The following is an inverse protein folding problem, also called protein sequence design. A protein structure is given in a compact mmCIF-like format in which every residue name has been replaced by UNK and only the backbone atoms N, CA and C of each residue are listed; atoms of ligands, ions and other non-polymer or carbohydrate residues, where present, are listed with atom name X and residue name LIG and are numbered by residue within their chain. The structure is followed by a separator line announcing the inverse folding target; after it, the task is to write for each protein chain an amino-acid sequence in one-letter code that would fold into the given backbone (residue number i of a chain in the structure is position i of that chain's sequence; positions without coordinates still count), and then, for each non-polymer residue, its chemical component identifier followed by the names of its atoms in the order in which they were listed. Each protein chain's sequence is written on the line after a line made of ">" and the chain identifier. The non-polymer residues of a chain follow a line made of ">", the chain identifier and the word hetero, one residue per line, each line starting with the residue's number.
data_IF_235888956817
#
_entry.id   IF_235888956817
#
_cell.length_a   1.000
_cell.length_b   1.000
_cell.length_c   1.000
_cell.angle_alpha   90.00
_cell.angle_beta   90.00
_cell.angle_gamma   90.00
#
_symmetry.space_group_name_H-M   'P 1'
#
loop_
_entity.id
_entity.type
_entity.pdbx_description
1 polymer ?
#
# COMPACT_ATOMS: atom_id res chain seq x y z
N UNK A 1 9.22 18.85 37.11
CA UNK A 1 8.90 18.06 35.85
C UNK A 1 9.69 18.18 34.76
N UNK A 2 10.37 17.52 34.19
CA UNK A 2 10.71 17.22 32.36
C UNK A 2 9.82 17.62 31.91
N UNK A 3 10.50 18.40 30.57
CA UNK A 3 9.76 18.26 29.29
C UNK A 3 10.54 17.92 28.15
N UNK A 4 11.37 17.11 28.31
CA UNK A 4 12.02 16.59 27.52
C UNK A 4 13.18 15.35 28.17
N UNK A 5 13.37 14.51 27.73
CA UNK A 5 14.69 13.34 27.82
C UNK A 5 15.97 13.95 28.06
N UNK A 6 16.56 13.95 28.70
CA UNK A 6 17.87 14.62 28.70
C UNK A 6 19.02 13.30 27.91
N UNK A 7 18.57 13.26 26.61
CA UNK A 7 19.62 12.33 26.31
C UNK A 7 20.56 12.39 26.25
N UNK A 8 21.59 13.77 26.13
CA UNK A 8 22.66 14.15 25.81
C UNK A 8 23.57 13.31 27.36
N UNK A 9 22.88 13.75 28.70
CA UNK A 9 23.39 13.19 29.87
C UNK A 9 23.29 12.05 29.59
N UNK A 10 22.23 10.91 29.52
CA UNK A 10 22.13 9.79 29.69
C UNK A 10 23.08 8.97 29.21
N UNK A 11 24.05 9.23 27.87
CA UNK A 11 24.40 8.66 26.99
C UNK A 11 25.82 8.11 27.62
N UNK A 12 26.39 8.77 28.53
CA UNK A 12 27.37 8.45 29.23
C UNK A 12 26.91 7.78 30.60
N UNK A 13 26.11 7.16 30.63
CA UNK A 13 25.72 6.56 31.93
C UNK A 13 25.50 4.81 31.07
N UNK A 14 26.50 4.24 30.80
CA UNK A 14 26.58 3.10 30.08
C UNK A 14 26.48 2.03 30.78
N UNK A 15 26.66 1.84 32.43
CA UNK A 15 26.56 1.31 33.50
C UNK A 15 24.56 1.05 33.99
N UNK A 16 24.19 2.15 33.37
CA UNK A 16 22.51 2.18 34.31
C UNK A 16 21.94 0.86 33.92
N UNK A 17 21.60 0.65 34.89
CA UNK A 17 19.85 -0.82 34.64
C UNK A 17 19.08 -0.50 34.62
N UNK A 18 18.58 0.55 35.99
CA UNK A 18 17.41 1.20 36.01
C UNK A 18 17.25 2.24 35.84
N UNK A 19 16.08 2.85 34.90
CA UNK A 19 15.71 4.24 34.83
C UNK A 19 14.30 4.64 34.78
N UNK A 20 14.01 5.59 35.86
CA UNK A 20 12.78 5.78 35.98
C UNK A 20 12.61 7.52 35.85
N UNK A 21 11.59 7.78 34.41
CA UNK A 21 11.46 9.09 34.26
C UNK A 21 10.20 9.21 34.35
N UNK A 22 9.10 8.22 34.61
CA UNK A 22 7.89 8.64 35.21
C UNK A 22 7.13 9.62 35.67
N UNK A 23 5.55 9.89 35.71
CA UNK A 23 5.12 11.21 36.26
C UNK A 23 5.77 12.48 35.56
N UNK A 24 6.78 12.50 34.23
CA UNK A 24 7.42 13.84 33.55
C UNK A 24 6.28 14.29 32.53
N UNK A 25 6.95 15.58 31.97
CA UNK A 25 5.77 16.08 30.66
C UNK A 25 6.32 15.59 29.34
N UNK A 26 6.85 14.89 28.75
CA UNK A 26 7.01 14.41 27.39
C UNK A 26 6.11 14.53 26.97
N UNK A 27 6.03 14.98 26.01
CA UNK A 27 5.09 15.35 24.72
C UNK A 27 4.90 14.54 23.64
N UNK A 28 6.70 13.97 23.24
CA UNK A 28 7.20 12.66 22.78
C UNK A 28 8.44 12.15 22.96
N UNK A 29 8.43 10.83 22.67
CA UNK A 29 9.71 10.11 22.91
C UNK A 29 10.54 9.99 21.63
N UNK A 30 11.60 11.00 21.21
CA UNK A 30 12.27 10.70 20.03
C UNK A 30 12.92 9.45 19.60
N UNK A 31 13.21 9.57 18.76
CA UNK A 31 14.39 8.49 17.78
C UNK A 31 15.42 8.92 18.51
N UNK A 32 16.40 7.26 19.26
CA UNK A 32 17.42 7.57 19.79
C UNK A 32 17.00 8.24 21.23
N UNK A 33 16.26 8.30 21.86
CA UNK A 33 16.02 9.06 22.77
C UNK A 33 16.99 8.50 24.25
N UNK A 34 17.37 7.46 24.15
CA UNK A 34 18.01 6.64 24.72
C UNK A 34 19.58 5.93 24.83
N UNK A 35 19.30 6.46 23.67
CA UNK A 35 21.47 5.83 22.83
C UNK A 35 22.40 6.01 24.39
N UNK A 36 23.38 5.17 23.94
CA UNK A 36 24.42 4.55 24.90
C UNK A 36 23.87 4.35 26.26
N UNK A 37 22.82 3.65 26.39
CA UNK A 37 22.13 2.94 27.60
C UNK A 37 22.28 1.80 27.40
N UNK A 38 23.57 0.96 27.24
CA UNK A 38 23.48 -0.14 26.55
C UNK A 38 23.34 -1.45 27.45
N UNK A 39 23.77 -1.11 29.13
CA UNK A 39 23.28 -2.26 30.11
C UNK A 39 21.63 -2.06 30.94
N UNK A 40 20.78 -0.82 30.24
CA UNK A 40 19.66 -0.85 30.98
C UNK A 40 18.78 -2.46 30.72
N UNK A 41 18.42 -2.48 31.64
CA UNK A 41 17.44 -3.64 31.99
C UNK A 41 15.84 -3.10 31.99
N UNK A 42 15.22 -1.84 32.76
CA UNK A 42 14.23 -1.90 33.45
C UNK A 42 14.25 0.13 32.88
N UNK A 43 13.30 0.28 32.38
CA UNK A 43 12.74 1.88 31.94
C UNK A 43 11.34 1.77 32.60
N UNK A 44 11.58 3.01 33.46
CA UNK A 44 9.71 3.41 33.60
C UNK A 44 9.39 4.83 32.82
N UNK A 45 8.48 4.81 32.32
CA UNK A 45 8.01 6.11 31.23
C UNK A 45 6.28 6.24 31.84
N UNK A 46 5.56 5.59 32.89
CA UNK A 46 4.51 5.53 33.31
C UNK A 46 3.75 6.73 33.40
N UNK A 47 2.59 6.84 33.52
CA UNK A 47 2.17 7.97 33.94
C UNK A 47 2.28 9.76 33.62
N UNK A 48 2.98 9.21 31.81
CA UNK A 48 3.48 10.71 31.21
C UNK A 48 1.95 11.41 30.48
N UNK A 49 1.64 12.76 31.28
CA UNK A 49 0.41 12.83 30.73
C UNK A 49 0.49 14.11 29.45
N UNK A 50 1.88 13.92 28.87
CA UNK A 50 1.37 14.88 27.68
C UNK A 50 1.74 14.04 26.44
N UNK A 51 2.51 12.78 27.04
CA UNK A 51 2.83 11.85 25.85
C UNK A 51 1.95 11.79 24.54
N UNK A 52 1.93 11.93 23.60
CA UNK A 52 1.44 11.34 22.47
C UNK A 52 1.80 10.35 21.62
N UNK A 53 3.13 10.38 20.90
CA UNK A 53 4.25 9.58 20.26
C UNK A 53 4.94 9.46 20.49
N UNK A 54 5.27 7.94 20.26
CA UNK A 54 7.04 7.22 20.30
C UNK A 54 6.80 7.06 18.85
N UNK A 55 8.67 7.47 18.67
CA UNK A 55 8.86 7.87 17.06
C UNK A 55 9.56 6.36 17.12
N UNK A 56 10.03 5.97 15.50
CA UNK A 56 11.05 5.39 15.02
C UNK A 56 12.12 5.16 15.86
N UNK A 57 12.71 3.71 15.94
CA UNK A 57 13.98 3.58 16.50
C UNK A 57 14.25 4.70 17.96
N UNK A 58 13.11 4.49 18.57
CA UNK A 58 12.91 5.64 19.73
C UNK A 58 13.78 4.66 21.34
N UNK A 59 13.68 3.49 21.34
CA UNK A 59 14.21 2.65 21.96
C UNK A 59 15.76 1.86 21.79
N UNK A 60 16.51 2.13 20.42
CA UNK A 60 17.38 2.03 20.16
C UNK A 60 18.85 1.96 20.78
N UNK A 61 19.71 0.90 20.67
CA UNK A 61 20.46 0.45 21.36
C UNK A 61 20.49 0.45 23.05
N UNK A 62 19.10 -0.17 23.12
CA UNK A 62 18.39 -0.70 24.41
C UNK A 62 18.81 -1.89 24.46
N UNK A 63 19.98 -2.99 24.33
CA UNK A 63 20.32 -4.31 23.95
C UNK A 63 19.91 -4.83 25.10
N UNK A 64 20.06 -4.73 26.31
CA UNK A 64 19.47 -5.62 27.48
C UNK A 64 18.68 -5.20 28.26
N UNK A 65 17.23 -4.78 27.44
CA UNK A 65 16.10 -4.02 28.12
C UNK A 65 15.18 -5.35 28.08
N UNK A 66 14.76 -5.40 29.41
CA UNK A 66 13.92 -6.68 29.71
C UNK A 66 12.50 -6.11 30.25
N UNK A 67 12.10 -5.28 31.25
CA UNK A 67 10.97 -4.48 31.20
C UNK A 67 10.95 -2.92 30.78
N UNK A 68 9.82 -2.87 30.22
CA UNK A 68 9.34 -1.30 29.75
C UNK A 68 7.78 -1.15 29.90
N UNK A 69 7.55 0.22 30.59
CA UNK A 69 6.43 0.59 31.37
C UNK A 69 6.23 1.80 30.51
N UNK A 70 5.17 1.97 29.31
CA UNK A 70 4.77 2.86 29.10
C UNK A 70 3.04 3.08 29.19
N UNK A 71 2.33 3.09 30.43
CA UNK A 71 1.64 3.13 30.98
C UNK A 71 0.46 4.17 31.41
N UNK A 72 -0.68 4.28 31.58
CA UNK A 72 -1.18 5.34 31.86
C UNK A 72 -0.77 6.93 31.66
N UNK A 73 -0.56 6.65 29.99
CA UNK A 73 0.05 8.50 29.62
C UNK A 73 -1.37 8.25 28.30
N UNK A 74 -0.89 9.37 27.27
CA UNK A 74 -2.41 9.46 26.41
C UNK A 74 -1.91 9.14 24.87
N UNK A 75 -0.37 8.25 25.03
CA UNK A 75 -0.65 7.53 23.79
C UNK A 75 -0.90 7.40 22.73
N UNK A 76 -1.07 7.77 21.74
CA UNK A 76 -2.10 7.42 20.53
C UNK A 76 -1.39 7.01 19.40
N UNK A 77 -0.17 7.47 18.83
CA UNK A 77 0.72 6.75 17.94
C UNK A 77 1.92 6.24 18.52
N UNK A 78 2.22 4.96 18.17
CA UNK A 78 3.39 3.90 18.04
C UNK A 78 3.91 3.87 16.86
N UNK A 79 4.97 3.81 16.43
CA UNK A 79 6.14 3.79 15.16
C UNK A 79 6.16 2.16 15.35
N UNK A 80 5.79 1.77 14.04
CA UNK A 80 6.09 0.23 14.30
C UNK A 80 7.82 -0.14 14.04
N UNK A 81 8.69 0.37 13.75
CA UNK A 81 10.07 0.05 14.41
C UNK A 81 10.38 1.25 15.40
N UNK A 82 9.68 1.18 16.06
CA UNK A 82 10.13 2.06 17.83
C UNK A 82 10.71 1.46 18.49
N UNK A 83 10.90 0.10 18.44
CA UNK A 83 11.78 -0.74 19.03
C UNK A 83 12.26 -1.79 17.86
N UNK A 84 13.43 -0.72 17.29
CA UNK A 84 14.41 -1.46 16.39
C UNK A 84 15.25 -1.62 16.73
N UNK A 85 15.59 -3.30 17.78
CA UNK A 85 17.15 -3.64 18.20
C UNK A 85 17.24 -4.03 20.17
N UNK A 86 16.28 -3.54 20.76
CA UNK A 86 15.88 -4.13 22.14
C UNK A 86 15.46 -5.56 21.91
N UNK A 87 16.28 -6.43 21.64
CA UNK A 87 16.10 -8.15 21.66
C UNK A 87 15.47 -9.03 22.92
N UNK A 88 16.13 -8.49 23.83
CA UNK A 88 15.43 -9.04 25.00
C UNK A 88 14.78 -9.00 25.87
N UNK A 89 13.75 -7.83 25.35
CA UNK A 89 11.89 -7.27 25.76
C UNK A 89 11.46 -8.73 25.99
N UNK A 90 11.25 -8.79 28.08
CA UNK A 90 10.10 -9.63 28.28
C UNK A 90 9.23 -9.59 28.98
N UNK A 91 9.28 -7.96 29.49
CA UNK A 91 7.80 -7.18 30.16
C UNK A 91 7.62 -6.02 29.11
N UNK A 92 6.13 -5.83 28.46
CA UNK A 92 5.65 -4.67 28.01
C UNK A 92 4.48 -4.05 28.93
N UNK A 93 4.43 -3.03 29.32
CA UNK A 93 3.01 -2.45 29.26
C UNK A 93 2.96 -0.83 28.59
N UNK A 94 1.46 -1.45 28.32
CA UNK A 94 1.47 -0.39 27.31
C UNK A 94 -0.11 -0.07 27.78
N UNK A 95 -0.68 -0.42 28.85
CA UNK A 95 -1.98 -0.52 29.14
C UNK A 95 -2.20 1.17 29.70
N UNK A 96 -3.82 1.28 29.47
CA UNK A 96 -4.29 2.97 30.08
C UNK A 96 -3.91 3.71 28.93
N UNK A 97 -3.86 3.70 27.80
CA UNK A 97 -3.12 4.43 26.72
C UNK A 97 -4.20 4.76 25.83
N UNK A 98 -4.29 5.49 24.63
CA UNK A 98 -4.90 6.04 23.83
C UNK A 98 -4.51 4.94 22.38
N UNK A 99 -4.34 3.91 22.11
CA UNK A 99 -3.94 3.02 21.20
C UNK A 99 -4.90 2.51 20.80
N UNK A 100 -5.06 2.10 19.35
CA UNK A 100 -6.40 1.78 18.89
C UNK A 100 -5.21 0.76 17.63
N UNK A 101 -4.47 0.68 17.53
CA UNK A 101 -3.33 -0.96 16.90
C UNK A 101 -2.18 -0.77 17.47
N UNK A 102 -1.73 -1.83 17.51
CA UNK A 102 -0.21 -2.53 17.50
C UNK A 102 0.14 -3.32 16.15
N UNK A 103 1.76 -3.42 15.78
CA UNK A 103 2.48 -4.02 14.54
C UNK A 103 2.89 -4.98 14.90
N UNK A 104 2.42 -6.21 14.20
CA UNK A 104 3.30 -7.61 14.45
C UNK A 104 5.09 -7.43 14.55
N UNK A 105 5.35 -6.47 14.00
CA UNK A 105 6.23 -6.18 14.10
C UNK A 105 7.34 -5.04 15.11
N UNK A 106 6.28 -4.75 16.26
CA UNK A 106 6.58 -3.97 17.10
C UNK A 106 7.69 -4.54 17.67
N UNK A 107 7.42 -5.71 18.22
CA UNK A 107 8.26 -6.09 19.34
C UNK A 107 8.54 -8.19 18.95
N UNK A 108 9.02 -8.83 19.77
CA UNK A 108 9.17 -10.05 19.64
C UNK A 108 8.18 -10.60 20.38
N UNK A 109 7.04 -10.46 20.06
CA UNK A 109 5.66 -11.09 21.06
C UNK A 109 5.48 -12.27 21.55
N UNK A 110 6.65 -13.55 20.99
CA UNK A 110 6.48 -14.57 21.22
C UNK A 110 7.85 -14.70 22.06
N UNK A 111 8.96 -13.84 22.88
CA UNK A 111 9.83 -13.69 23.79
C UNK A 111 8.80 -13.30 25.09
N UNK A 112 8.20 -12.22 24.71
CA UNK A 112 7.69 -11.48 25.98
C UNK A 112 6.82 -12.91 26.78
N UNK A 113 6.96 -12.71 28.35
CA UNK A 113 6.38 -13.35 29.35
C UNK A 113 5.28 -12.31 30.12
N UNK A 114 5.31 -10.76 30.26
CA UNK A 114 4.31 -10.30 30.31
C UNK A 114 4.11 -9.51 29.79
N UNK A 115 2.89 -9.01 29.26
CA UNK A 115 2.34 -8.03 28.79
C UNK A 115 0.80 -7.47 29.27
N UNK A 116 1.10 -6.03 29.13
CA UNK A 116 -0.47 -5.24 29.35
C UNK A 116 -0.52 -4.30 28.71
N UNK A 117 -2.13 -4.39 28.09
CA UNK A 117 -2.59 -3.84 27.05
C UNK A 117 -4.06 -3.39 27.23
N UNK A 118 -4.59 -3.30 28.28
CA UNK A 118 -5.87 -3.19 28.79
C UNK A 118 -5.98 -1.28 28.58
N UNK A 119 -7.36 -1.09 28.60
CA UNK A 119 -7.51 0.37 28.59
C UNK A 119 -7.02 0.99 27.68
N UNK A 120 -6.82 0.27 26.41
CA UNK A 120 -6.98 1.02 25.20
C UNK A 120 -7.98 0.66 24.08
N UNK A 121 -7.86 1.71 23.07
CA UNK A 121 -9.48 1.92 22.03
C UNK A 121 -9.00 0.96 20.79
N UNK A 122 -8.70 -0.40 20.81
CA UNK A 122 -8.37 -1.54 19.92
C UNK A 122 -9.29 -1.35 18.71
N UNK A 123 -8.83 -1.47 17.78
CA UNK A 123 -9.51 -1.90 16.34
C UNK A 123 -9.19 -3.08 16.09
N UNK A 124 -9.93 -3.86 16.11
CA UNK A 124 -9.90 -5.90 15.70
C UNK A 124 -10.01 -5.66 14.44
N UNK A 125 -9.34 -5.58 13.68
CA UNK A 125 -9.36 -5.92 12.47
C UNK A 125 -8.48 -7.21 12.21
N UNK A 126 -7.96 -7.31 10.91
CA UNK A 126 -6.94 -8.92 10.53
C UNK A 126 -6.11 -8.47 10.94
N UNK A 127 -5.50 -7.52 10.83
CA UNK A 127 -4.10 -6.67 11.19
C UNK A 127 -3.93 -7.24 12.55
N UNK A 128 -3.94 -6.18 13.49
CA UNK A 128 -4.79 -7.06 15.27
C UNK A 128 -5.12 -8.17 15.13
N UNK A 129 -6.03 -8.61 14.59
CA UNK A 129 -6.37 -9.91 14.93
C UNK A 129 -5.74 -11.40 14.66
N UNK A 130 -4.67 -11.20 13.21
CA UNK A 130 -3.06 -11.99 12.70
C UNK A 130 -3.02 -12.89 13.87
N UNK A 131 -2.54 -12.00 15.23
CA UNK A 131 -1.29 -12.25 15.63
C UNK A 131 -1.31 -12.41 17.05
N UNK A 132 -2.23 -11.19 17.53
CA UNK A 132 -2.85 -10.85 18.73
C UNK A 132 -3.26 -11.68 20.20
N UNK A 133 -4.82 -12.48 19.41
CA UNK A 133 -5.51 -13.53 20.16
C UNK A 133 -4.25 -14.58 20.70
N UNK A 134 -3.35 -14.72 19.47
CA UNK A 134 -2.45 -16.02 20.11
C UNK A 134 -1.45 -15.61 21.20
N UNK A 135 -0.98 -14.52 21.62
CA UNK A 135 -0.37 -14.25 22.31
C UNK A 135 -1.62 -14.12 23.25
N UNK A 136 -2.52 -13.10 23.75
CA UNK A 136 -2.84 -13.26 24.63
C UNK A 136 -3.76 -14.29 25.42
N UNK A 137 -3.85 -15.17 24.81
CA UNK A 137 -4.26 -16.73 25.39
C UNK A 137 -3.08 -17.25 25.74
N UNK A 138 -1.39 -17.10 25.39
CA UNK A 138 -0.26 -17.74 25.96
C UNK A 138 -0.10 -17.21 26.86
N UNK A 139 -0.18 -16.11 27.45
CA UNK A 139 0.22 -15.18 28.29
C UNK A 139 -0.89 -15.21 29.70
N UNK A 140 -2.15 -15.68 29.27
CA UNK A 140 -3.37 -15.43 30.57
C UNK A 140 -3.73 -14.16 30.24
N UNK A 141 -4.31 -13.11 29.65
CA UNK A 141 -4.10 -11.63 29.18
C UNK A 141 -5.99 -11.30 28.52
N UNK A 142 -6.85 -11.61 29.72
CA UNK A 142 -8.01 -12.08 29.36
C UNK A 142 -8.89 -10.62 28.67
N UNK A 143 -8.09 -9.40 29.59
CA UNK A 143 -8.25 -8.23 29.62
C UNK A 143 -8.36 -6.72 28.64
N UNK A 144 -7.72 -7.39 27.38
CA UNK A 144 -7.76 -6.67 26.12
C UNK A 144 -9.21 -7.12 25.66
N UNK A 145 -9.74 -5.70 25.54
CA UNK A 145 -11.40 -5.54 24.53
C UNK A 145 -11.50 -4.49 23.25
N UNK A 146 -12.01 -5.18 22.25
CA UNK A 146 -11.95 -4.59 21.25
C UNK A 146 -13.20 -3.34 21.19
N UNK A 147 -12.55 -2.19 21.15
CA UNK A 147 -13.46 -0.79 21.21
C UNK A 147 -13.74 -0.99 19.81
N UNK A 148 -13.29 -1.18 18.40
CA UNK A 148 -13.67 -1.17 16.72
C UNK A 148 -13.28 -2.08 16.12
N UNK A 149 -13.90 -2.80 15.09
CA UNK A 149 -15.21 -1.97 15.01
C UNK A 149 -16.27 -1.83 15.70
N UNK A 150 -16.89 -1.16 15.31
CA UNK A 150 -18.73 -1.38 16.12
C UNK A 150 -18.92 -2.82 16.90
N UNK A 151 -19.39 -3.75 15.57
CA UNK A 151 -19.62 -4.86 15.42
C UNK A 151 -18.92 -5.93 16.33
N UNK A 152 -17.74 -5.18 16.56
CA UNK A 152 -17.09 -5.92 18.12
C UNK A 152 -16.45 -5.35 19.06
N UNK A 153 -17.39 -4.11 19.48
CA UNK A 153 -17.09 -3.54 20.75
C UNK A 153 -17.23 -4.19 21.85
N UNK A 154 -16.83 -4.46 23.38
CA UNK A 154 -16.76 -5.01 24.24
C UNK A 154 -16.58 -6.57 24.17
N UNK A 155 -15.99 -7.27 22.96
CA UNK A 155 -15.61 -7.99 22.64
C UNK A 155 -14.83 -8.43 23.28
N UNK A 156 -14.02 -9.49 24.53
CA UNK A 156 -12.50 -9.76 24.47
C UNK A 156 -11.75 -10.20 23.41
N UNK A 157 -10.46 -10.06 23.22
CA UNK A 157 -9.66 -10.00 21.68
C UNK A 157 -9.39 -11.39 21.94
N UNK A 158 -8.87 -12.24 23.17
CA UNK A 158 -8.23 -13.61 23.12
C UNK A 158 -9.46 -14.16 23.11
N UNK A 159 -10.56 -14.06 23.31
CA UNK A 159 -11.28 -15.10 22.60
C UNK A 159 -11.90 -15.27 21.32
N UNK A 160 -11.37 -14.26 20.44
CA UNK A 160 -11.31 -13.98 18.64
C UNK A 160 -10.77 -14.84 17.71
N UNK A 161 -11.14 -15.87 17.47
CA UNK A 161 -10.30 -16.59 16.47
C UNK A 161 -9.74 -16.28 15.48
N UNK A 162 -8.80 -16.04 14.66
CA UNK A 162 -8.29 -15.80 13.18
C UNK A 162 -8.67 -16.20 12.16
N UNK A 163 -8.97 -17.51 12.16
CA UNK A 163 -9.92 -18.53 10.88
C UNK A 163 -11.01 -18.11 10.39
N UNK A 164 -11.97 -17.14 11.32
CA UNK A 164 -13.30 -16.93 11.35
C UNK A 164 -13.44 -15.75 10.36
N UNK A 165 -12.65 -14.60 10.81
CA UNK A 165 -13.09 -13.38 9.98
C UNK A 165 -11.78 -13.23 9.35
N UNK A 166 -10.72 -13.53 9.48
CA UNK A 166 -9.91 -13.12 8.50
C UNK A 166 -9.28 -13.82 7.14
N UNK A 167 -10.14 -15.22 6.82
CA UNK A 167 -10.04 -15.76 6.18
C UNK A 167 -10.49 -15.84 4.32
N UNK A 168 -11.01 -14.18 4.57
CA UNK A 168 -11.44 -13.65 2.94
C UNK A 168 -10.41 -12.88 2.30
N UNK A 169 -9.63 -12.59 3.11
CA UNK A 169 -8.88 -11.50 2.25
C UNK A 169 -7.06 -11.38 2.50
N UNK A 170 -6.73 -12.99 2.49
CA UNK A 170 -5.14 -13.46 1.97
C UNK A 170 -5.15 -14.04 0.91
N UNK A 171 -4.47 -13.58 -0.22
CA UNK A 171 -4.09 -13.58 -1.53
C UNK A 171 -4.79 -14.83 -2.52
N UNK A 172 -5.88 -15.21 -2.02
CA UNK A 172 -6.97 -16.29 -3.06
C UNK A 172 -7.82 -15.81 -3.66
N UNK A 173 -8.28 -14.07 -3.70
CA UNK A 173 -9.43 -13.84 -4.14
C UNK A 173 -8.28 -12.97 -5.10
N UNK A 174 -7.49 -12.49 -5.21
CA UNK A 174 -6.81 -11.85 -6.01
C UNK A 174 -6.48 -13.40 -7.66
N UNK A 175 -5.96 -13.96 -6.70
CA UNK A 175 -5.64 -15.64 -7.74
C UNK A 175 -6.69 -15.74 -8.76
N UNK A 176 -8.34 -15.86 -7.29
CA UNK A 176 -9.21 -16.16 -8.26
C UNK A 176 -9.92 -15.86 -9.85
N UNK A 177 -9.53 -14.38 -9.36
CA UNK A 177 -10.31 -13.20 -10.88
C UNK A 177 -9.80 -13.33 -11.56
N UNK A 178 -7.94 -13.02 -11.18
CA UNK A 178 -7.12 -13.95 -12.34
C UNK A 178 -6.98 -15.11 -13.50
N UNK A 179 -7.61 -16.73 -12.23
CA UNK A 179 -7.81 -17.44 -13.15
C UNK A 179 -9.44 -17.64 -13.39
N UNK A 180 -10.28 -16.63 -12.78
CA UNK A 180 -11.73 -16.72 -13.63
C UNK A 180 -11.14 -15.89 -14.86
N UNK A 181 -10.37 -14.88 -15.14
CA UNK A 181 -10.55 -14.08 -16.24
C UNK A 181 -9.36 -14.57 -17.35
N UNK A 182 -8.28 -15.26 -17.23
CA UNK A 182 -7.36 -16.45 -17.89
C UNK A 182 -8.70 -16.78 -18.73
N UNK A 183 -9.45 -18.00 -17.86
CA UNK A 183 -10.30 -19.00 -18.60
C UNK A 183 -11.36 -18.45 -19.60
N UNK A 184 -12.16 -17.00 -19.16
CA UNK A 184 -12.72 -16.63 -19.65
C UNK A 184 -12.43 -15.50 -21.17
N UNK A 185 -11.05 -14.96 -21.24
CA UNK A 185 -10.31 -15.03 -22.56
C UNK A 185 -9.53 -16.40 -23.00
N UNK A 186 -9.46 -17.15 -22.36
CA UNK A 186 -9.50 -18.41 -23.24
C UNK A 186 -10.48 -19.09 -24.19
N UNK A 187 -11.24 -18.70 -23.25
CA UNK A 187 -13.14 -19.67 -23.96
C UNK A 187 -13.26 -18.98 -25.10
N UNK A 188 -13.17 -17.51 -25.11
CA UNK A 188 -13.59 -16.91 -26.35
C UNK A 188 -12.44 -17.16 -27.49
N UNK A 189 -11.03 -17.11 -26.98
CA UNK A 189 -10.20 -17.37 -28.15
C UNK A 189 -10.54 -18.74 -29.10
N UNK A 190 -10.64 -19.71 -28.09
CA UNK A 190 -11.07 -21.01 -28.77
C UNK A 190 -12.47 -20.98 -30.04
N UNK A 191 -13.48 -19.97 -28.97
CA UNK A 191 -14.93 -19.89 -29.94
C UNK A 191 -14.26 -18.91 -31.14
N UNK A 192 -13.24 -17.90 -31.27
CA UNK A 192 -13.46 -17.21 -32.72
C UNK A 192 -12.29 -18.16 -33.47
N UNK A 193 -11.16 -18.91 -32.76
CA UNK A 193 -10.69 -19.82 -33.92
C UNK A 193 -11.86 -21.04 -34.70
N UNK A 194 -12.52 -21.49 -33.68
CA UNK A 194 -13.64 -22.57 -34.01
C UNK A 194 -14.70 -21.74 -35.03
N UNK A 195 -14.92 -20.47 -35.09
CA UNK A 195 -15.56 -19.19 -35.98
C UNK A 195 -14.85 -19.47 -37.54
N UNK A 196 -13.55 -18.72 -37.21
CA UNK A 196 -12.62 -19.27 -37.95
C UNK A 196 -12.40 -20.54 -39.06
N UNK A 197 -12.29 -21.55 -38.00
CA UNK A 197 -12.57 -22.45 -38.92
C UNK A 197 -13.30 -22.92 -39.86
N UNK A 198 -14.94 -22.84 -39.20
CA UNK A 198 -16.12 -23.12 -39.65
C UNK A 198 -16.32 -21.96 -40.90
N UNK A 199 -15.95 -21.31 -41.01
CA UNK A 199 -16.11 -19.94 -42.04
C UNK A 199 -15.37 -20.66 -43.51
N UNK A 200 -13.90 -20.96 -42.88
CA UNK A 200 -13.11 -21.56 -44.04
C UNK A 200 -13.54 -22.77 -44.29
N UNK A 201 -13.84 -23.79 -43.93
CA UNK A 201 -14.55 -24.83 -44.07
C UNK A 201 -15.91 -24.66 -44.91
N UNK A 202 -16.29 -23.78 -45.14
CA UNK A 202 -17.48 -23.67 -46.04
C UNK A 202 -17.43 -23.27 -47.20
N UNK A 203 -16.41 -23.67 -48.09
CA UNK A 203 -15.86 -23.48 -49.38
C UNK A 203 -16.95 -24.40 -49.98
N UNK A 204 -18.02 -23.74 -51.10
CA UNK A 204 -18.83 -24.87 -52.08
C UNK A 204 -18.05 -25.73 -53.06
N UNK A 205 -18.47 -27.07 -52.71
CA UNK A 205 -18.31 -27.86 -53.86
C UNK A 205 -18.67 -27.21 -55.44
N UNK A 206 -18.14 -26.59 -56.17
CA UNK A 206 -18.84 -26.74 -57.94
C UNK A 206 -19.13 -28.25 -57.70
N UNK A 207 -20.25 -28.46 -58.34
CA UNK A 207 -20.43 -29.66 -59.49
C UNK A 207 -21.09 -28.86 -60.48
N UNK A 208 -20.09 -29.73 -61.81
CA UNK A 208 -20.27 -29.12 -63.04
C UNK A 208 -22.22 -29.82 -63.64
N UNK A 209 -22.56 -29.08 -64.61
CA UNK A 209 -23.42 -29.26 -65.33
C UNK A 209 -23.96 -28.55 -66.79
N UNK A 210 -23.90 -28.77 -67.63
CA UNK A 210 -25.27 -28.50 -69.13
C UNK A 210 -25.41 -26.80 -69.17
N UNK A 211 -25.18 -26.60 -70.34
CA UNK A 211 -25.56 -26.01 -71.19
C UNK A 211 -26.74 -24.85 -71.33
N UNK A 212 -26.36 -24.13 -72.47
CA UNK A 212 -27.46 -23.42 -73.31
C UNK A 212 -27.81 -22.25 -73.30
N UNK A 213 -27.46 -20.86 -73.48
CA UNK A 213 -27.95 -20.28 -74.38
C UNK A 213 -28.73 -18.86 -73.95
N UNK A 214 -28.21 -17.77 -74.35
CA UNK A 214 -28.89 -16.41 -74.54
C UNK A 214 -28.81 -15.31 -73.52
N UNK A 215 -27.73 -14.70 -73.77
CA UNK A 215 -27.75 -13.13 -73.54
C UNK A 215 -28.78 -12.24 -72.93
N UNK A 216 -28.71 -11.74 -71.45
CA UNK A 216 -28.87 -10.63 -71.46
C UNK A 216 -28.69 -9.89 -70.14
N UNK A 217 -27.89 -8.94 -70.01
CA UNK A 217 -27.54 -7.94 -68.88
C UNK A 217 -27.07 -7.44 -67.98
N UNK A 218 -25.84 -7.21 -68.40
CA UNK A 218 -25.43 -5.90 -66.24
C UNK A 218 -24.22 -6.37 -65.50
N UNK A 219 -23.64 -5.48 -64.84
CA UNK A 219 -22.34 -5.34 -65.21
C UNK A 219 -21.19 -5.84 -63.92
N UNK A 220 -20.14 -5.67 -64.61
CA UNK A 220 -18.85 -5.70 -63.76
C UNK A 220 -18.65 -5.38 -62.12
N UNK A 221 -17.99 -6.34 -61.34
CA UNK A 221 -17.18 -6.03 -60.23
C UNK A 221 -16.85 -7.42 -59.18
N UNK A 222 -16.06 -8.07 -59.74
CA UNK A 222 -15.38 -8.83 -58.92
C UNK A 222 -13.78 -9.28 -58.99
N UNK A 223 -13.34 -8.30 -58.74
CA UNK A 223 -11.69 -9.12 -58.62
C UNK A 223 -11.19 -7.84 -57.75
N UNK A 224 -11.62 -6.80 -56.70
CA UNK A 224 -11.44 -6.02 -56.12
C UNK A 224 -10.99 -6.52 -53.99
N UNK A 225 -12.19 -7.10 -54.01
CA UNK A 225 -12.44 -7.67 -52.83
C UNK A 225 -11.45 -8.88 -52.12
N UNK A 226 -10.30 -9.10 -52.86
CA UNK A 226 -9.34 -9.78 -51.83
C UNK A 226 -8.06 -9.09 -50.65
N UNK A 227 -8.22 -7.67 -51.04
CA UNK A 227 -6.88 -6.97 -50.84
C UNK A 227 -7.57 -6.08 -49.31
N UNK A 228 -8.97 -5.49 -49.44
CA UNK A 228 -9.82 -5.18 -48.32
C UNK A 228 -9.57 -5.90 -46.95
N UNK A 229 -9.46 -6.37 -46.37
CA UNK A 229 -9.97 -7.08 -45.42
C UNK A 229 -8.79 -7.70 -44.78
N UNK A 230 -7.49 -7.59 -45.54
CA UNK A 230 -6.18 -7.91 -44.82
C UNK A 230 -5.99 -6.36 -44.09
N UNK A 231 -6.33 -5.07 -44.20
CA UNK A 231 -5.72 -3.65 -44.09
C UNK A 231 -6.36 -3.52 -42.66
N UNK A 232 -7.53 -4.30 -41.95
CA UNK A 232 -8.06 -3.79 -40.87
C UNK A 232 -7.51 -5.05 -39.32
N UNK A 233 -6.83 -5.65 -40.11
CA UNK A 233 -6.48 -6.82 -38.84
C UNK A 233 -4.73 -6.53 -38.12
N UNK A 234 -4.33 -5.15 -39.44
CA UNK A 234 -2.96 -4.97 -38.43
C UNK A 234 -3.26 -3.86 -37.47
N UNK A 235 -3.55 -3.36 -37.25
CA UNK A 235 -4.05 -1.84 -35.80
C UNK A 235 -4.19 -3.12 -34.57
N UNK A 236 -5.26 -4.18 -34.50
CA UNK A 236 -5.35 -4.72 -33.40
C UNK A 236 -4.86 -5.47 -32.96
N UNK A 237 -3.65 -6.66 -34.20
CA UNK A 237 -2.80 -6.95 -33.73
C UNK A 237 -1.68 -6.57 -32.80
N UNK A 238 -1.25 -5.07 -33.53
CA UNK A 238 -0.03 -4.49 -32.94
C UNK A 238 -0.22 -4.01 -31.13
N UNK A 239 -1.78 -3.56 -31.19
CA UNK A 239 -1.90 -2.97 -29.40
C UNK A 239 -2.11 -4.32 -28.75
N UNK A 240 -2.31 -5.42 -29.34
CA UNK A 240 -2.21 -6.92 -28.27
C UNK A 240 -0.71 -6.99 -28.29
N UNK A 241 0.62 -7.05 -28.91
CA UNK A 241 1.58 -7.27 -28.70
C UNK A 241 2.23 -6.08 -27.41
N UNK A 242 1.68 -4.63 -28.06
CA UNK A 242 2.50 -4.00 -27.10
C UNK A 242 1.68 -3.59 -25.35
N UNK A 243 0.41 -4.43 -25.27
CA UNK A 243 -0.11 -5.03 -24.35
C UNK A 243 0.84 -6.29 -23.67
N UNK A 244 1.01 -7.17 -24.23
CA UNK A 244 1.75 -8.21 -23.68
C UNK A 244 3.30 -7.83 -23.54
N UNK A 245 3.83 -6.80 -24.17
CA UNK A 245 5.08 -6.44 -23.84
C UNK A 245 5.47 -5.68 -22.57
N UNK A 246 4.62 -4.68 -22.59
CA UNK A 246 4.26 -4.38 -21.31
C UNK A 246 3.86 -5.14 -19.95
N UNK A 247 3.38 -6.20 -20.23
CA UNK A 247 3.02 -7.24 -19.08
C UNK A 247 4.15 -8.37 -18.45
N UNK A 248 4.83 -8.63 -20.02
CA UNK A 248 6.42 -9.34 -19.55
C UNK A 248 7.23 -8.07 -18.72
N UNK A 249 7.37 -6.70 -19.33
CA UNK A 249 8.17 -5.92 -18.48
C UNK A 249 7.60 -5.92 -16.90
N UNK A 250 6.73 -5.91 -16.66
CA UNK A 250 6.14 -5.85 -15.56
C UNK A 250 6.00 -6.98 -14.33
N UNK A 251 6.38 -8.55 -14.93
CA UNK A 251 6.37 -9.91 -14.87
C UNK A 251 8.07 -9.69 -14.53
N UNK A 252 9.00 -9.84 -15.48
CA UNK A 252 10.35 -9.97 -15.07
C UNK A 252 10.33 -9.10 -14.14
N UNK A 253 10.35 -7.65 -13.77
CA UNK A 253 10.92 -7.14 -12.89
C UNK A 253 9.98 -7.79 -11.51
N UNK A 254 8.92 -8.45 -11.06
CA UNK A 254 8.90 -9.09 -10.11
C UNK A 254 9.15 -10.26 -9.40
N UNK A 255 10.23 -10.79 -10.41
CA UNK A 255 10.79 -12.30 -10.21
C UNK A 255 11.91 -12.40 -10.25
N UNK A 256 12.90 -11.45 -10.45
CA UNK A 256 14.44 -11.39 -10.54
C UNK A 256 14.83 -10.71 -8.59
N UNK A 257 14.69 -10.84 -7.71
CA UNK A 257 15.27 -10.24 -6.75
C UNK A 257 16.68 -10.31 -6.91
N UNK A 258 17.88 -9.87 -6.35
CA UNK A 258 19.50 -10.14 -6.61
C UNK A 258 19.86 -9.76 -8.22
N UNK A 259 20.62 -8.31 -8.10
CA UNK A 259 21.62 -8.18 -8.86
C UNK A 259 22.36 -7.19 -8.01
N UNK A 260 23.34 -7.00 -7.49
CA UNK A 260 24.32 -5.92 -6.81
C UNK A 260 24.72 -5.22 -7.90
N UNK A 261 24.37 -4.29 -7.73
CA UNK A 261 25.61 -3.43 -8.46
C UNK A 261 26.26 -2.70 -7.69
N UNK A 262 27.47 -3.08 -8.71
CA UNK A 262 28.75 -2.14 -8.28
C UNK A 262 28.76 -1.20 -9.68
N UNK A 263 29.20 -0.15 -8.81
CA UNK A 263 29.38 0.98 -9.49
C UNK A 263 30.29 0.84 -10.99
N UNK A 264 29.47 1.55 -12.00
CA UNK A 264 30.56 2.66 -12.46
C UNK A 264 29.84 2.94 -14.16
N UNK A 265 28.68 4.03 -14.07
CA UNK A 265 28.40 4.84 -14.96
C UNK A 265 27.59 6.00 -14.85
N UNK A 266 27.40 6.83 -15.02
CA UNK A 266 26.83 8.43 -14.32
C UNK A 266 25.30 8.75 -16.09
N UNK A 267 24.37 7.94 -15.46
CA UNK A 267 23.38 8.36 -15.34
C UNK A 267 22.85 9.84 -14.82
N UNK A 268 23.27 10.98 -15.55
CA UNK A 268 22.34 12.03 -14.80
C UNK A 268 20.83 12.65 -15.46
N UNK A 269 20.00 12.20 -14.20
CA UNK A 269 18.53 12.35 -14.45
C UNK A 269 17.97 13.84 -14.10
N UNK A 270 18.26 14.82 -15.56
CA UNK A 270 17.73 16.41 -15.20
C UNK A 270 16.15 16.90 -15.09
N UNK A 271 15.61 16.63 -14.05
CA UNK A 271 14.11 17.10 -14.04
C UNK A 271 13.84 18.64 -13.87
N UNK A 272 13.70 19.31 -14.96
CA UNK A 272 13.07 20.80 -14.88
C UNK A 272 11.88 20.87 -14.76
N UNK A 273 11.17 21.27 -13.39
CA UNK A 273 9.80 21.78 -13.15
C UNK A 273 9.74 23.12 -14.35
N UNK A 274 8.89 23.01 -14.89
CA UNK A 274 8.11 24.64 -15.49
C UNK A 274 7.61 25.50 -14.21
N UNK A 275 8.15 26.49 -14.15
CA UNK A 275 7.23 27.51 -12.97
C UNK A 275 6.08 27.53 -13.12
N UNK A 276 5.12 26.93 -11.69
CA UNK A 276 3.62 27.92 -11.98
C UNK A 276 3.49 28.78 -11.89
N UNK A 277 2.94 29.16 -12.77
CA UNK A 277 2.16 30.35 -12.56
C UNK A 277 1.28 30.97 -11.08
N UNK A 278 1.84 31.79 -10.37
CA UNK A 278 1.46 32.24 -9.55
C UNK A 278 -0.03 32.90 -9.26
N UNK A 279 -0.63 32.79 -8.96
CA UNK A 279 -1.86 33.89 -8.45
C UNK A 279 -1.31 34.50 -7.28
N UNK A 280 -1.59 35.87 -7.26
CA UNK A 280 -1.71 37.17 -5.77
C UNK A 280 -0.90 38.68 -6.55
N UNK A 281 -1.92 39.45 -6.89
CA UNK A 281 -2.36 40.72 -5.72
C UNK A 281 -0.88 41.78 -6.51
N UNK A 282 -1.30 42.65 -6.78
CA UNK A 282 -1.50 44.13 -6.64
C UNK A 282 -1.33 45.35 -7.17
N UNK A 283 -2.67 46.12 -7.39
CA UNK A 283 -2.11 47.84 -7.73
C UNK A 283 -1.48 48.30 -8.83
N UNK A 284 -2.22 49.33 -9.11
CA UNK A 284 -3.47 50.43 -9.38
C UNK A 284 -3.65 50.94 -11.18
N UNK A 285 -4.39 52.21 -10.60
CA UNK A 285 -5.60 52.17 -11.87
C UNK A 285 -5.82 52.79 -13.25
N UNK A 286 -6.44 52.45 -13.98
CA UNK A 286 -7.08 53.84 -14.65
C UNK A 286 -8.12 52.42 -15.56
N UNK A 287 -9.21 54.14 -15.60
CA UNK A 287 -10.21 54.22 -16.46
C UNK A 287 -11.54 52.89 -17.32
N UNK A 288 -12.31 53.60 -17.15
CA UNK A 288 -13.50 53.49 -18.11
C UNK A 288 -14.27 52.52 -18.82
N UNK A 289 -15.48 51.88 -18.43
CA UNK A 289 -16.78 51.66 -19.42
C UNK A 289 -17.51 50.48 -19.29
N UNK A 290 -18.83 50.46 -19.68
CA UNK A 290 -19.11 49.66 -20.12
C UNK A 290 -20.05 47.89 -19.34
N UNK A 291 -21.20 48.24 -18.68
CA UNK A 291 -22.01 47.34 -18.62
C UNK A 291 -22.38 45.73 -19.09
N UNK A 292 -22.91 45.86 -17.78
CA UNK A 292 -23.64 43.95 -18.45
C UNK A 292 -23.22 42.87 -18.97
N UNK A 293 -23.73 41.61 -18.22
CA UNK A 293 -24.26 41.08 -17.74
C UNK A 293 -24.19 39.23 -17.30
N UNK A 294 -24.96 39.14 -16.36
CA UNK A 294 -25.15 37.05 -15.96
C UNK A 294 -24.27 36.63 -15.61
N UNK A 295 -24.41 35.96 -14.51
CA UNK A 295 -24.12 34.49 -13.80
C UNK A 295 -24.90 33.25 -15.01
N UNK A 296 -23.74 32.59 -15.28
CA UNK A 296 -24.60 31.60 -15.19
C UNK A 296 -23.24 30.17 -15.32
N UNK A 297 -23.92 29.03 -14.66
CA UNK A 297 -23.01 27.80 -13.91
C UNK A 297 -22.66 27.10 -14.84
N UNK A 298 -21.89 26.22 -15.07
CA UNK A 298 -21.34 24.95 -14.89
C UNK A 298 -19.92 24.38 -13.91
N UNK A 299 -20.89 23.59 -13.64
CA UNK A 299 -20.33 22.20 -12.58
C UNK A 299 -19.44 21.54 -13.57
N UNK A 300 -18.05 21.09 -13.32
CA UNK A 300 -17.18 19.83 -13.94
C UNK A 300 -17.37 18.79 -13.09
N UNK A 301 -18.03 17.45 -13.66
CA UNK A 301 -17.79 16.22 -13.60
C UNK A 301 -16.50 15.89 -13.23
N UNK A 302 -16.34 14.49 -12.73
CA UNK A 302 -15.07 13.88 -11.94
C UNK A 302 -13.97 13.03 -13.06
N UNK A 303 -12.62 13.85 -12.59
CA UNK A 303 -11.54 12.73 -13.13
C UNK A 303 -10.97 12.50 -14.47
N UNK A 304 -10.48 13.53 -14.99
CA UNK A 304 -9.30 13.55 -15.55
C UNK A 304 -7.87 14.60 -15.21
N UNK A 305 -6.94 14.25 -15.82
CA UNK A 305 -5.24 14.94 -14.90
C UNK A 305 -5.10 15.68 -15.81
N UNK A 306 -4.96 17.11 -16.04
CA UNK A 306 -4.68 17.82 -16.60
C UNK A 306 -3.46 18.07 -16.85
N UNK A 307 -2.73 18.07 -18.20
CA UNK A 307 -1.24 18.18 -19.16
C UNK A 307 -0.77 16.97 -19.65
N UNK A 308 -0.48 16.64 -20.84
CA UNK A 308 -0.06 15.58 -21.54
C UNK A 308 1.35 15.15 -20.89
N UNK A 309 1.98 14.43 -20.77
CA UNK A 309 3.72 13.92 -20.84
C UNK A 309 4.15 13.77 -21.84
N UNK A 310 5.27 14.47 -22.65
CA UNK A 310 5.71 13.86 -23.77
C UNK A 310 7.19 13.33 -23.11
N UNK A 311 7.43 12.09 -23.62
CA UNK A 311 8.66 11.74 -23.38
C UNK A 311 9.40 10.87 -24.96
N UNK A 312 10.21 11.63 -24.82
CA UNK A 312 11.09 11.22 -26.39
C UNK A 312 12.65 10.98 -26.02
N UNK A 313 12.78 9.33 -26.83
CA UNK A 313 13.84 8.89 -26.74
C UNK A 313 15.07 8.57 -27.65
N UNK A 314 16.13 9.36 -28.06
CA UNK A 314 16.90 9.23 -29.27
C UNK A 314 17.97 8.41 -28.27
N UNK A 315 18.30 7.36 -29.52
CA UNK A 315 19.54 6.63 -29.23
C UNK A 315 20.80 7.46 -29.32
N UNK A 316 22.10 7.25 -29.89
CA UNK A 316 23.21 7.03 -30.58
C UNK A 316 24.08 6.03 -30.22
#
# INVERSE_FOLDING_TARGET
>A
MLRRIPSKSLTLLTELEDLDLGFNSFSEIPTSAFEGLSSLKRLSLGHLQSLRAVRLNAFSGLFKLLELDLSHALLDSLDEHAFERPNALRSLDLSFNGLFRVHKELVDWEQLERLQLAGNAWNCDCELLGFLPATLRRLAVPNVVCAKPESMTGKPAAKLGTATFCSDFSEGAMSAVLMGSFLTVLSLLLAILFCLRSHFCRAPKNTDDANSSRASRAPLYGRQARHAHLREIGPALQQVLHLLESVACRVAARRRGVLRLRASDRLRVQVRFLPAASPDARRSPDASDGSSTELSAFQPLRGELPYPLAVSCSHY
#
